data_IF_398511135232
#
_entry.id   IF_398511135232
#
_cell.length_a   1.000
_cell.length_b   1.000
_cell.length_c   1.000
_cell.angle_alpha   90.00
_cell.angle_beta   90.00
_cell.angle_gamma   90.00
#
_symmetry.space_group_name_H-M   'P 1'
#
loop_
_entity.id
_entity.type
_entity.pdbx_description
1 polymer ?
#
# COMPACT_ATOMS: atom_id res chain seq x y z
N UNK A 1 -24.51 46.02 8.41
CA UNK A 1 -24.93 45.13 6.79
C UNK A 1 -24.45 44.19 7.30
N UNK A 2 -25.17 42.97 6.49
CA UNK A 2 -24.35 41.42 6.48
C UNK A 2 -23.83 41.43 5.44
N UNK A 3 -22.93 40.83 5.74
CA UNK A 3 -22.01 40.20 4.80
C UNK A 3 -22.28 38.71 4.65
N UNK A 4 -22.00 38.29 3.42
CA UNK A 4 -22.19 36.66 3.58
C UNK A 4 -20.71 36.38 3.02
N UNK A 5 -20.59 34.74 2.63
CA UNK A 5 -19.52 34.41 2.67
C UNK A 5 -19.14 34.47 1.17
N UNK A 6 -17.80 34.82 0.42
CA UNK A 6 -17.96 34.47 -0.50
C UNK A 6 -17.51 33.37 -1.44
N UNK A 7 -17.73 32.26 -0.95
CA UNK A 7 -17.57 30.94 -0.93
C UNK A 7 -18.17 30.08 -1.52
N UNK A 8 -18.13 29.50 -3.06
CA UNK A 8 -19.19 28.73 -3.69
C UNK A 8 -19.77 28.20 -2.91
N UNK A 9 -20.97 28.02 -2.92
CA UNK A 9 -21.95 26.92 -2.06
C UNK A 9 -22.16 27.59 -0.50
N UNK A 10 -21.21 28.14 -0.45
CA UNK A 10 -21.38 28.17 1.41
C UNK A 10 -22.78 29.25 1.68
N UNK A 11 -23.73 28.67 2.66
CA UNK A 11 -24.62 29.54 3.17
C UNK A 11 -24.61 30.15 4.32
N UNK A 12 -23.15 30.72 4.89
CA UNK A 12 -22.78 31.31 6.36
C UNK A 12 -23.18 32.34 6.53
N UNK A 13 -24.07 32.69 6.95
CA UNK A 13 -24.30 34.51 7.33
C UNK A 13 -23.67 34.60 8.58
N UNK A 14 -23.63 36.51 8.81
CA UNK A 14 -22.95 36.76 9.80
C UNK A 14 -23.47 36.32 11.12
N UNK A 15 -24.69 35.34 11.03
CA UNK A 15 -25.55 35.25 12.99
C UNK A 15 -25.05 34.03 13.04
N UNK A 16 -24.05 32.89 12.27
CA UNK A 16 -23.36 31.84 13.14
C UNK A 16 -21.76 32.09 13.12
N UNK A 17 -21.36 31.81 14.65
CA UNK A 17 -20.53 31.19 15.62
C UNK A 17 -18.76 31.38 14.62
N UNK A 18 -18.70 32.27 13.61
CA UNK A 18 -17.52 31.81 12.84
C UNK A 18 -16.59 33.18 12.84
N UNK A 19 -15.00 33.47 13.05
CA UNK A 19 -14.65 35.00 12.26
C UNK A 19 -14.77 34.75 11.00
N UNK A 20 -15.03 35.81 10.20
CA UNK A 20 -14.92 36.23 8.93
C UNK A 20 -13.63 37.14 8.79
N UNK A 21 -13.21 36.28 7.43
CA UNK A 21 -11.65 36.98 7.15
C UNK A 21 -12.12 37.52 5.79
N UNK A 22 -12.00 38.85 5.99
CA UNK A 22 -11.79 39.66 4.94
C UNK A 22 -10.46 39.93 3.47
N UNK A 23 -10.32 39.67 2.80
CA UNK A 23 -9.56 39.60 1.67
C UNK A 23 -8.46 40.60 2.08
N UNK A 24 -6.83 39.82 1.99
CA UNK A 24 -5.55 40.56 2.56
C UNK A 24 -5.32 41.93 1.43
N UNK A 25 -4.72 42.63 2.10
CA UNK A 25 -4.19 43.45 1.99
C UNK A 25 -3.13 43.35 0.24
N UNK A 26 -2.51 42.00 0.12
CA UNK A 26 -1.34 41.94 -0.30
C UNK A 26 -2.00 41.36 -1.65
N UNK A 27 -1.52 41.95 -2.89
CA UNK A 27 -1.73 41.61 -4.08
C UNK A 27 -1.72 40.02 -4.49
N UNK A 28 -0.88 39.27 -3.93
CA UNK A 28 -0.09 38.01 -4.04
C UNK A 28 -1.03 37.16 -3.52
N UNK A 29 -1.20 37.55 -2.24
CA UNK A 29 -2.21 36.33 -1.25
C UNK A 29 -3.62 36.44 -1.36
N UNK A 30 -4.00 37.99 -2.17
CA UNK A 30 -5.30 38.22 -2.13
C UNK A 30 -5.11 37.02 -3.53
N UNK A 31 -4.69 37.16 -4.98
CA UNK A 31 -5.27 36.47 -5.58
C UNK A 31 -4.97 35.06 -6.36
N UNK A 32 -4.20 34.66 -4.97
CA UNK A 32 -4.24 33.37 -4.37
C UNK A 32 -5.56 32.97 -3.94
N UNK A 33 -6.40 33.36 -2.87
CA UNK A 33 -7.33 33.61 -2.72
C UNK A 33 -8.65 33.12 -3.39
N UNK A 34 -8.55 34.36 -4.44
CA UNK A 34 -9.65 34.80 -6.14
C UNK A 34 -9.54 33.60 -6.29
N UNK A 35 -8.17 32.47 -6.75
CA UNK A 35 -8.46 31.65 -7.19
C UNK A 35 -8.64 30.30 -6.62
N UNK A 36 -8.42 29.86 -5.48
CA UNK A 36 -9.04 29.24 -4.44
C UNK A 36 -10.29 29.35 -4.34
N UNK A 37 -11.21 30.12 -4.51
CA UNK A 37 -12.73 30.35 -4.89
C UNK A 37 -13.03 29.48 -6.08
N UNK A 38 -12.15 29.24 -7.76
CA UNK A 38 -12.72 29.47 -8.48
C UNK A 38 -14.00 29.72 -9.09
N UNK A 39 -14.45 30.85 -8.51
CA UNK A 39 -15.64 31.57 -9.44
C UNK A 39 -15.10 32.42 -10.20
N UNK A 40 -15.88 32.27 -11.63
CA UNK A 40 -15.56 33.20 -12.86
C UNK A 40 -15.92 34.35 -12.60
N UNK A 41 -14.82 35.35 -13.07
CA UNK A 41 -15.07 36.67 -12.99
C UNK A 41 -15.14 37.60 -11.27
N UNK A 42 -15.05 36.86 -10.94
CA UNK A 42 -15.05 37.41 -9.50
C UNK A 42 -13.92 38.38 -9.25
N UNK A 43 -14.45 39.39 -8.49
CA UNK A 43 -13.70 40.74 -7.95
C UNK A 43 -14.16 40.38 -6.32
N UNK A 44 -12.98 40.55 -5.61
CA UNK A 44 -12.90 40.82 -4.12
C UNK A 44 -12.80 42.36 -3.71
N UNK A 45 -14.26 42.63 -3.23
CA UNK A 45 -14.61 43.91 -2.61
C UNK A 45 -14.41 43.87 -1.43
N UNK A 46 -14.25 45.31 -0.34
CA UNK A 46 -14.41 45.40 0.83
C UNK A 46 -15.19 44.64 1.52
N UNK A 47 -16.43 44.34 1.11
CA UNK A 47 -17.09 43.68 2.07
C UNK A 47 -17.34 42.08 1.86
N UNK A 48 -16.71 41.54 0.48
CA UNK A 48 -16.15 40.19 0.22
C UNK A 48 -15.68 39.41 1.67
N UNK A 49 -16.07 38.45 2.14
CA UNK A 49 -15.49 38.05 3.26
C UNK A 49 -15.39 36.20 3.09
N UNK A 50 -14.22 35.69 3.66
CA UNK A 50 -14.47 34.05 4.12
C UNK A 50 -14.81 33.57 5.39
N UNK A 51 -15.40 32.69 5.31
CA UNK A 51 -15.54 32.08 7.05
C UNK A 51 -14.54 31.24 7.33
N UNK A 52 -14.30 31.26 8.98
CA UNK A 52 -13.28 30.01 9.40
C UNK A 52 -13.77 28.72 8.76
N UNK A 53 -14.68 28.11 8.47
CA UNK A 53 -14.77 26.99 8.15
C UNK A 53 -13.86 26.77 6.71
N UNK A 54 -13.23 27.36 5.98
CA UNK A 54 -12.48 27.39 4.73
C UNK A 54 -11.21 27.17 5.37
N UNK A 55 -10.72 27.58 6.10
CA UNK A 55 -9.36 27.31 6.91
C UNK A 55 -9.25 25.86 8.18
N UNK A 56 -8.14 25.42 8.25
CA UNK A 56 -8.24 24.27 8.96
C UNK A 56 -7.96 24.87 10.50
N UNK A 57 -7.25 25.63 10.74
CA UNK A 57 -7.33 26.64 12.49
C UNK A 57 -8.24 27.44 12.57
N UNK A 58 -9.64 27.58 11.36
CA UNK A 58 -10.37 29.12 10.94
C UNK A 58 -9.70 30.27 11.25
N UNK A 59 -8.57 30.38 10.66
CA UNK A 59 -7.50 31.40 10.42
C UNK A 59 -6.77 31.18 9.24
N UNK A 60 -6.15 32.44 8.73
CA UNK A 60 -5.07 31.88 7.59
C UNK A 60 -3.72 32.46 8.43
N UNK A 61 -2.63 31.75 7.71
CA UNK A 61 -1.44 32.07 8.38
C UNK A 61 -0.80 33.22 7.26
N UNK A 62 0.23 33.60 7.22
CA UNK A 62 1.01 35.02 7.01
C UNK A 62 2.08 34.64 5.77
N UNK A 63 2.39 33.49 6.37
CA UNK A 63 3.58 32.36 5.68
C UNK A 63 3.32 31.81 4.84
N UNK A 64 3.82 32.22 3.21
CA UNK A 64 3.24 31.57 1.87
C UNK A 64 4.06 30.00 1.86
N UNK A 65 4.80 29.40 2.95
CA UNK A 65 4.83 28.21 2.86
C UNK A 65 3.68 27.12 3.92
N UNK A 66 3.11 27.80 4.45
CA UNK A 66 1.83 27.19 5.45
C UNK A 66 0.68 26.62 4.30
N UNK A 67 0.00 25.41 4.92
CA UNK A 67 -1.00 25.29 4.18
C UNK A 67 -2.23 26.09 4.19
N UNK A 68 -2.33 27.03 5.38
CA UNK A 68 -3.62 27.54 5.82
C UNK A 68 -3.27 28.59 5.02
N UNK A 69 -2.22 29.53 4.31
CA UNK A 69 -2.37 30.77 3.54
C UNK A 69 -3.34 30.78 2.97
N UNK A 70 -4.15 30.32 2.52
CA UNK A 70 -4.93 30.19 1.23
C UNK A 70 -6.30 29.11 2.02
N UNK A 71 -7.69 30.08 1.65
CA UNK A 71 -8.82 28.48 2.05
C UNK A 71 -8.32 27.18 1.09
N UNK A 72 -8.37 26.37 1.52
CA UNK A 72 -8.32 24.92 1.34
C UNK A 72 -9.47 24.26 1.43
N UNK A 73 -10.49 24.55 2.72
CA UNK A 73 -11.89 23.42 2.32
C UNK A 73 -12.71 24.18 1.88
N UNK A 74 -13.41 23.06 0.95
CA UNK A 74 -13.86 23.05 0.26
C UNK A 74 -15.11 22.05 -0.20
N UNK A 75 -16.26 22.14 0.47
CA UNK A 75 -17.51 21.28 0.78
C UNK A 75 -17.88 20.68 -0.91
N UNK A 76 -17.62 21.42 -1.46
CA UNK A 76 -18.33 21.04 -3.13
C UNK A 76 -17.39 20.18 -3.61
N UNK A 77 -15.78 20.24 -3.64
CA UNK A 77 -14.95 19.54 -4.03
C UNK A 77 -14.98 18.02 -3.83
N UNK A 78 -15.56 17.58 -2.38
CA UNK A 78 -15.65 16.22 -2.05
C UNK A 78 -16.64 15.98 -2.94
N UNK A 79 -16.35 15.43 -4.22
CA UNK A 79 -17.03 14.13 -4.74
C UNK A 79 -17.66 12.96 -3.66
N UNK A 80 -18.55 12.83 -3.60
CA UNK A 80 -18.90 11.38 -3.39
C UNK A 80 -18.05 10.44 -3.46
N UNK A 81 -17.40 10.10 -3.35
CA UNK A 81 -16.20 8.75 -3.76
C UNK A 81 -17.62 7.22 -3.89
N UNK A 82 -18.12 7.30 -4.70
CA UNK A 82 -19.04 5.99 -5.23
C UNK A 82 -18.38 4.62 -4.48
N UNK A 83 -18.33 4.36 -3.17
CA UNK A 83 -18.00 3.60 -2.79
C UNK A 83 -18.24 2.24 -3.36
N UNK A 84 -19.28 1.67 -4.02
CA UNK A 84 -19.79 0.85 -5.03
C UNK A 84 -19.17 0.86 -6.25
N UNK A 85 -18.39 1.93 -6.79
CA UNK A 85 -17.39 1.86 -7.68
C UNK A 85 -15.79 1.70 -7.20
N UNK A 86 -15.43 1.76 -6.45
CA UNK A 86 -14.48 1.46 -5.66
C UNK A 86 -14.07 0.02 -5.31
N UNK A 87 -15.30 -0.49 -4.65
CA UNK A 87 -14.97 -2.11 -4.15
C UNK A 87 -15.38 -2.67 -5.24
N UNK A 88 -16.27 -2.32 -6.12
CA UNK A 88 -15.91 -3.09 -7.86
C UNK A 88 -14.26 -2.83 -8.24
N UNK A 89 -13.79 -2.10 -8.13
CA UNK A 89 -12.41 -1.61 -8.58
C UNK A 89 -11.70 -2.95 -8.18
N UNK A 90 -11.65 -2.62 -6.51
CA UNK A 90 -10.96 -3.62 -5.81
C UNK A 90 -10.97 -5.15 -6.12
N UNK A 91 -12.36 -5.76 -6.00
CA UNK A 91 -12.43 -6.78 -6.47
C UNK A 91 -11.72 -7.28 -7.73
N UNK A 92 -11.89 -6.47 -8.82
CA UNK A 92 -10.78 -6.59 -9.52
C UNK A 92 -9.38 -6.56 -9.97
N UNK A 93 -8.86 -5.97 -9.05
CA UNK A 93 -7.49 -6.22 -8.77
C UNK A 93 -6.95 -7.53 -7.90
N UNK A 94 -7.71 -7.67 -7.03
CA UNK A 94 -7.48 -9.23 -6.45
C UNK A 94 -7.63 -10.30 -7.73
N UNK A 95 -8.74 -10.36 -7.88
CA UNK A 95 -8.91 -11.25 -9.07
C UNK A 95 -7.54 -11.56 -10.07
N UNK A 96 -7.30 -10.12 -10.72
CA UNK A 96 -6.08 -10.11 -11.53
C UNK A 96 -5.06 -10.69 -10.61
N UNK A 97 -4.75 -10.11 -9.63
CA UNK A 97 -3.27 -10.41 -8.91
C UNK A 97 -3.33 -12.05 -8.60
N UNK A 98 -4.35 -12.68 -8.13
CA UNK A 98 -4.50 -14.25 -8.31
C UNK A 98 -4.00 -14.69 -9.45
N UNK A 99 -4.34 -14.25 -11.09
CA UNK A 99 -4.53 -14.82 -11.81
C UNK A 99 -2.83 -14.84 -12.54
N UNK A 100 -2.14 -13.44 -11.82
CA UNK A 100 -0.70 -13.03 -12.34
C UNK A 100 -0.17 -14.20 -11.11
N UNK A 101 -0.35 -14.39 -10.12
CA UNK A 101 0.54 -15.18 -8.86
C UNK A 101 0.30 -16.54 -9.40
N UNK A 102 -0.88 -17.31 -10.18
CA UNK A 102 -1.16 -18.23 -10.54
C UNK A 102 -0.42 -18.79 -11.92
N UNK A 103 -0.23 -17.82 -12.48
CA UNK A 103 0.91 -17.60 -14.27
C UNK A 103 1.94 -17.93 -13.83
N UNK A 104 2.59 -17.19 -12.46
CA UNK A 104 3.99 -16.67 -11.79
C UNK A 104 4.59 -18.15 -11.86
N UNK A 105 3.80 -18.72 -11.07
CA UNK A 105 3.86 -20.14 -10.45
C UNK A 105 3.72 -21.44 -11.47
N UNK A 106 3.30 -21.43 -12.16
CA UNK A 106 3.00 -22.58 -13.36
C UNK A 106 4.43 -22.23 -13.69
N UNK A 107 5.06 -20.46 -14.26
CA UNK A 107 5.97 -20.31 -14.80
C UNK A 107 7.23 -20.93 -14.19
N UNK A 108 7.61 -20.46 -13.12
CA UNK A 108 8.38 -21.37 -12.38
C UNK A 108 8.48 -22.55 -12.17
N UNK A 109 7.44 -23.47 -11.97
CA UNK A 109 7.18 -25.09 -12.21
C UNK A 109 8.15 -25.92 -13.37
N UNK A 110 7.76 -24.84 -14.55
CA UNK A 110 8.29 -24.74 -15.85
C UNK A 110 9.88 -24.80 -16.21
N UNK A 111 10.19 -23.88 -15.46
CA UNK A 111 11.40 -23.53 -15.14
C UNK A 111 12.06 -24.48 -14.31
N UNK A 112 11.86 -24.77 -12.93
CA UNK A 112 12.74 -25.99 -12.14
C UNK A 112 12.37 -27.13 -13.46
N UNK A 113 11.34 -27.56 -13.44
CA UNK A 113 11.25 -29.22 -14.41
C UNK A 113 11.95 -28.96 -16.01
N UNK A 114 12.22 -28.33 -16.58
CA UNK A 114 13.34 -27.86 -17.46
C UNK A 114 14.85 -27.91 -17.50
N UNK A 115 15.25 -27.13 -15.51
CA UNK A 115 16.54 -27.30 -15.14
C UNK A 115 16.57 -28.80 -14.80
N UNK A 116 15.65 -29.42 -14.11
CA UNK A 116 16.19 -30.94 -13.39
C UNK A 116 16.02 -31.47 -15.06
N UNK A 117 15.39 -31.67 -15.85
CA UNK A 117 14.87 -32.48 -17.03
C UNK A 117 16.73 -32.35 -17.86
N UNK A 118 17.41 -31.28 -17.76
CA UNK A 118 18.42 -30.66 -18.19
C UNK A 118 19.32 -31.62 -17.84
N UNK A 119 19.40 -31.51 -16.22
CA UNK A 119 20.38 -32.11 -15.44
C UNK A 119 20.11 -33.63 -15.72
N UNK A 120 19.33 -33.76 -15.48
CA UNK A 120 18.98 -35.80 -15.48
C UNK A 120 19.33 -36.31 -17.34
N UNK A 121 19.07 -35.26 -18.61
CA UNK A 121 19.37 -35.77 -19.61
C UNK A 121 20.59 -36.43 -20.01
N UNK A 122 21.58 -35.81 -19.03
CA UNK A 122 23.18 -36.27 -19.25
C UNK A 122 23.27 -37.72 -18.77
N UNK A 123 21.87 -38.04 -17.90
CA UNK A 123 22.60 -39.65 -17.15
C UNK A 123 21.83 -40.71 -17.72
N UNK A 124 20.74 -40.14 -19.05
CA UNK A 124 20.07 -41.11 -19.79
C UNK A 124 20.14 -41.61 -21.65
N UNK A 125 21.81 -41.91 -21.20
CA UNK A 125 22.31 -41.84 -22.08
C UNK A 125 23.01 -43.40 -22.74
N UNK A 126 22.21 -44.28 -22.39
CA UNK A 126 21.86 -45.41 -22.06
C UNK A 126 22.62 -46.12 -23.90
N UNK A 127 23.97 -46.70 -24.03
CA UNK A 127 24.56 -47.50 -24.63
C UNK A 127 23.44 -48.72 -25.45
N UNK A 128 23.57 -48.56 -26.66
CA UNK A 128 22.53 -49.35 -27.70
C UNK A 128 23.02 -51.12 -27.34
N UNK A 129 22.39 -51.68 -27.88
CA UNK A 129 21.87 -53.45 -27.99
C UNK A 129 21.53 -54.23 -27.28
N UNK A 130 20.19 -54.27 -27.56
CA UNK A 130 19.42 -55.09 -28.04
C UNK A 130 19.01 -56.65 -26.88
N UNK A 131 18.30 -57.37 -27.22
CA UNK A 131 17.26 -58.26 -26.27
C UNK A 131 17.84 -59.50 -26.28
N UNK A 132 18.09 -60.37 -25.13
CA UNK A 132 18.27 -61.71 -25.29
C UNK A 132 17.51 -62.75 -23.88
N UNK A 133 16.76 -63.36 -23.76
CA UNK A 133 16.41 -64.60 -23.14
C UNK A 133 17.11 -64.59 -22.06
N UNK A 134 16.06 -65.22 -20.61
CA UNK A 134 16.46 -65.88 -19.60
C UNK A 134 17.45 -65.49 -18.66
N UNK A 135 17.15 -64.51 -17.58
CA UNK A 135 17.31 -64.43 -16.33
C UNK A 135 16.31 -64.19 -15.10
N UNK A 136 16.68 -65.32 -14.70
CA UNK A 136 15.02 -65.67 -13.42
C UNK A 136 14.69 -64.71 -12.71
N UNK A 137 13.35 -64.66 -12.18
CA UNK A 137 12.72 -63.64 -11.29
C UNK A 137 13.72 -63.63 -9.61
N UNK A 138 14.26 -62.90 -9.45
CA UNK A 138 14.72 -62.99 -8.27
C UNK A 138 14.04 -61.89 -7.27
N UNK A 139 12.83 -62.06 -6.82
CA UNK A 139 11.94 -61.62 -5.97
C UNK A 139 13.14 -61.79 -4.73
N UNK A 140 13.36 -60.58 -4.28
CA UNK A 140 14.41 -59.64 -3.68
C UNK A 140 13.13 -59.16 -2.40
N UNK A 141 12.96 -59.91 -1.40
CA UNK A 141 12.16 -59.33 -0.33
C UNK A 141 12.68 -58.16 0.51
N UNK A 142 12.01 -57.05 0.89
CA UNK A 142 12.39 -55.83 1.67
C UNK A 142 13.02 -55.90 2.78
N UNK A 143 14.48 -55.80 2.96
CA UNK A 143 15.15 -56.02 4.04
C UNK A 143 16.30 -55.46 3.54
N UNK A 144 16.92 -54.37 4.26
CA UNK A 144 18.59 -53.77 4.65
C UNK A 144 18.98 -53.23 3.36
N UNK A 145 18.08 -52.01 2.85
CA UNK A 145 18.71 -50.80 2.43
C UNK A 145 19.13 -49.98 4.03
N UNK A 146 19.94 -49.73 4.72
CA UNK A 146 20.86 -48.54 5.41
C UNK A 146 20.63 -47.69 5.11
N UNK A 147 19.64 -46.79 5.87
CA UNK A 147 19.22 -45.94 6.23
C UNK A 147 20.23 -44.66 7.06
N UNK A 148 21.44 -44.84 6.77
CA UNK A 148 22.80 -44.29 7.56
C UNK A 148 23.34 -43.34 6.77
N UNK A 149 23.34 -42.77 5.80
CA UNK A 149 23.75 -41.94 4.62
C UNK A 149 23.16 -40.57 4.29
N UNK A 150 21.42 -40.81 4.96
CA UNK A 150 20.67 -39.63 4.58
C UNK A 150 20.87 -39.35 6.16
N UNK A 151 20.99 -39.65 7.15
CA UNK A 151 20.90 -39.44 8.59
C UNK A 151 21.76 -38.46 9.14
N UNK A 152 23.50 -38.25 8.64
CA UNK A 152 24.58 -37.43 8.87
C UNK A 152 24.09 -36.17 8.16
N UNK A 153 23.75 -35.65 7.19
CA UNK A 153 22.97 -34.28 6.21
C UNK A 153 22.33 -33.75 7.32
N UNK A 154 21.00 -34.34 8.24
CA UNK A 154 20.17 -33.80 9.45
C UNK A 154 20.83 -33.62 10.44
N UNK A 155 22.10 -33.71 11.05
CA UNK A 155 22.90 -33.61 12.20
C UNK A 155 23.50 -32.20 12.38
N UNK A 156 23.50 -31.54 11.26
CA UNK A 156 24.49 -30.44 11.42
C UNK A 156 23.81 -28.73 11.80
N UNK A 157 22.56 -29.06 12.04
CA UNK A 157 21.69 -27.71 12.28
C UNK A 157 21.36 -27.52 13.83
N UNK A 158 21.26 -28.45 14.42
CA UNK A 158 20.39 -28.66 16.09
C UNK A 158 21.80 -29.35 16.60
N UNK A 159 22.77 -28.44 17.52
CA UNK A 159 22.50 -28.25 18.68
C UNK A 159 23.03 -27.19 19.45
N UNK A 160 22.64 -26.71 21.00
CA UNK A 160 22.09 -25.20 21.43
C UNK A 160 23.28 -24.76 22.50
N UNK A 161 22.84 -23.89 22.22
CA UNK A 161 23.01 -22.66 23.52
C UNK A 161 24.95 -21.80 24.11
N UNK A 162 25.20 -20.87 23.86
CA UNK A 162 25.57 -20.04 24.93
C UNK A 162 24.66 -19.21 25.30
N UNK A 163 24.24 -18.79 26.64
CA UNK A 163 24.25 -18.59 27.57
C UNK A 163 24.82 -16.93 27.43
N UNK A 164 23.78 -15.76 27.26
CA UNK A 164 24.54 -14.17 28.01
C UNK A 164 23.43 -13.35 28.18
N UNK A 165 22.92 -13.09 29.16
CA UNK A 165 22.36 -12.31 30.19
C UNK A 165 21.13 -11.85 29.92
N UNK A 166 20.38 -11.15 30.42
CA UNK A 166 18.90 -10.30 30.74
C UNK A 166 19.71 -8.94 30.97
N UNK A 167 19.49 -8.12 30.77
CA UNK A 167 19.44 -6.42 31.45
C UNK A 167 17.54 -6.46 31.74
N UNK A 168 17.42 -6.42 33.12
CA UNK A 168 15.94 -6.29 33.59
C UNK A 168 15.33 -4.99 33.35
N UNK A 169 14.44 -5.19 32.63
CA UNK A 169 13.70 -3.87 32.66
C UNK A 169 12.58 -3.52 33.66
N UNK A 170 12.37 -2.62 34.57
CA UNK A 170 11.92 -2.25 35.78
C UNK A 170 10.51 -2.50 35.22
N UNK A 171 9.36 -2.76 35.43
CA UNK A 171 7.98 -2.18 35.60
C UNK A 171 7.61 -1.29 36.53
N UNK A 172 7.82 0.07 36.34
CA UNK A 172 6.93 1.00 37.13
C UNK A 172 5.57 0.72 37.01
N UNK A 173 4.58 0.10 37.98
CA UNK A 173 3.45 0.79 38.29
C UNK A 173 3.14 1.44 39.42
N UNK A 174 3.05 2.61 38.94
CA UNK A 174 2.40 3.85 39.60
C UNK A 174 0.61 2.77 40.38
N UNK A 175 0.41 2.64 41.17
CA UNK A 175 -0.73 3.61 41.93
C UNK A 175 -0.60 2.84 43.90
#
# INVERSE_FOLDING_TARGET
>A
MVRSCSVYMCTNRDDAKGKRMGFPKDAKKRRLWVRALNREDFVPTDHSCVCSEHFIFGWHSDDPAEENYVPTIFSYKEKPVNAERENRAARRNIQKDFREAGCKQKEQEKRQLSFSTFIHSSYNKSRDEEPSSNTERLVIEPDDIDIRVIQEMQEFLLEPTHSISQPGCACFTRS
#
